data_IF_610154292733
#
_entry.id   IF_610154292733
#
_cell.length_a   1.000
_cell.length_b   1.000
_cell.length_c   1.000
_cell.angle_alpha   90.00
_cell.angle_beta   90.00
_cell.angle_gamma   90.00
#
_symmetry.space_group_name_H-M   'P 1'
#
loop_
_entity.id
_entity.type
_entity.pdbx_description
1 polymer ?
#
# COMPACT_ATOMS: atom_id res chain seq x y z
N UNK A 1 -58.17 20.74 50.54
CA UNK A 1 -57.57 21.07 49.13
C UNK A 1 -56.58 21.70 49.05
N UNK A 2 -55.55 21.42 48.01
CA UNK A 2 -54.01 22.17 47.82
C UNK A 2 -54.74 23.38 47.04
N UNK A 3 -54.19 24.73 47.41
CA UNK A 3 -54.65 25.64 46.69
C UNK A 3 -53.38 25.57 45.79
N UNK A 4 -53.73 25.73 44.46
CA UNK A 4 -52.94 26.16 43.43
C UNK A 4 -52.67 27.54 42.92
N UNK A 5 -51.85 27.67 43.80
CA UNK A 5 -51.38 29.54 43.50
C UNK A 5 -51.31 29.78 41.83
N UNK A 6 -51.49 30.76 40.91
CA UNK A 6 -51.20 30.58 39.82
C UNK A 6 -49.74 31.42 39.58
N UNK A 7 -49.39 30.51 38.44
CA UNK A 7 -47.50 30.67 38.35
C UNK A 7 -47.75 31.80 37.22
N UNK A 8 -47.09 33.02 37.98
CA UNK A 8 -47.47 34.20 37.27
C UNK A 8 -46.00 34.19 36.21
N UNK A 9 -46.18 34.49 35.03
CA UNK A 9 -44.83 34.27 33.60
C UNK A 9 -43.86 34.73 34.33
N UNK A 10 -42.56 34.30 33.86
CA UNK A 10 -40.77 35.04 34.36
C UNK A 10 -41.44 36.16 33.29
N UNK A 11 -41.02 37.27 33.51
CA UNK A 11 -40.60 38.38 32.83
C UNK A 11 -39.71 38.31 32.11
N UNK A 12 -39.93 38.95 30.45
CA UNK A 12 -38.96 38.41 29.51
C UNK A 12 -37.85 39.48 29.78
N UNK A 13 -37.33 39.79 30.63
CA UNK A 13 -35.84 40.63 31.38
C UNK A 13 -35.31 39.75 32.00
N UNK A 14 -36.19 38.91 32.70
CA UNK A 14 -35.47 37.41 33.18
C UNK A 14 -34.74 36.44 32.44
N UNK A 15 -35.48 35.90 31.73
CA UNK A 15 -35.35 35.03 30.29
C UNK A 15 -34.47 35.68 30.03
N UNK A 16 -33.79 36.77 29.65
CA UNK A 16 -32.82 37.63 28.83
C UNK A 16 -31.15 37.56 29.79
N UNK A 17 -31.72 37.25 31.02
CA UNK A 17 -30.48 37.75 31.91
C UNK A 17 -29.89 36.02 31.95
N UNK A 18 -31.10 35.54 32.30
CA UNK A 18 -30.92 33.75 32.04
C UNK A 18 -29.84 33.20 30.92
N UNK A 19 -30.56 33.46 29.92
CA UNK A 19 -29.55 33.39 28.89
C UNK A 19 -27.98 33.78 28.90
N UNK A 20 -27.77 34.95 29.03
CA UNK A 20 -26.46 35.24 29.18
C UNK A 20 -25.86 34.80 30.06
N UNK A 21 -26.11 35.01 31.31
CA UNK A 21 -25.36 34.36 32.31
C UNK A 21 -25.13 32.49 32.09
N UNK A 22 -25.84 31.73 31.00
CA UNK A 22 -25.42 30.92 30.83
C UNK A 22 -24.62 30.96 29.50
N UNK A 23 -24.41 31.38 28.74
CA UNK A 23 -23.66 32.02 27.75
C UNK A 23 -21.89 32.13 28.32
N UNK A 24 -22.04 33.00 29.21
CA UNK A 24 -21.01 33.45 29.74
C UNK A 24 -20.24 32.54 30.86
N UNK A 25 -21.02 31.73 31.23
CA UNK A 25 -20.83 30.46 32.29
C UNK A 25 -19.76 29.74 30.90
N UNK A 26 -20.80 29.65 29.80
CA UNK A 26 -19.99 28.29 29.04
C UNK A 26 -19.13 28.84 28.20
N UNK A 27 -18.43 30.07 27.80
CA UNK A 27 -17.36 30.71 27.88
C UNK A 27 -16.33 30.57 28.41
N UNK A 28 -16.31 30.80 29.63
CA UNK A 28 -15.45 30.42 30.93
C UNK A 28 -14.78 28.30 30.97
N UNK A 29 -16.16 28.42 30.78
CA UNK A 29 -15.51 26.52 30.96
C UNK A 29 -14.98 25.89 29.56
N UNK A 30 -14.91 26.83 28.69
CA UNK A 30 -14.32 26.46 27.21
C UNK A 30 -12.83 27.22 27.35
N UNK A 31 -12.68 28.22 27.94
CA UNK A 31 -11.40 28.63 28.40
C UNK A 31 -10.35 27.64 29.32
N UNK A 32 -11.21 27.36 30.15
CA UNK A 32 -10.48 26.21 31.32
C UNK A 32 -10.05 25.42 30.80
N UNK A 33 -11.19 24.56 29.58
CA UNK A 33 -10.48 23.25 29.03
C UNK A 33 -9.24 23.83 27.99
N UNK A 34 -9.67 24.77 27.06
CA UNK A 34 -8.68 24.81 25.91
C UNK A 34 -7.13 24.42 26.07
N UNK A 35 -6.38 24.74 27.64
CA UNK A 35 -4.85 23.81 27.47
C UNK A 35 -5.30 22.47 27.52
N UNK A 36 -5.78 22.04 28.25
CA UNK A 36 -6.54 20.15 28.30
C UNK A 36 -6.73 19.57 26.88
N UNK A 37 -7.65 20.37 26.38
CA UNK A 37 -8.01 20.03 24.65
C UNK A 37 -6.89 20.54 23.84
N UNK A 38 -6.48 21.35 24.16
CA UNK A 38 -4.52 21.07 23.02
C UNK A 38 -3.43 20.31 23.67
N UNK A 39 -3.29 20.06 24.59
CA UNK A 39 -2.15 19.32 24.90
C UNK A 39 -2.93 17.95 24.69
N UNK A 40 -4.34 17.12 25.06
CA UNK A 40 -4.72 16.49 24.31
C UNK A 40 -4.39 16.05 22.81
N UNK A 41 -4.58 17.24 21.92
CA UNK A 41 -4.51 17.30 20.39
C UNK A 41 -2.83 17.36 20.25
N UNK A 42 -2.50 17.77 21.05
CA UNK A 42 -0.46 17.61 20.52
C UNK A 42 -0.25 16.62 20.94
N UNK A 43 -0.29 15.64 21.99
CA UNK A 43 -0.39 14.62 22.38
C UNK A 43 -1.14 13.01 21.63
N UNK A 44 -2.34 13.62 20.74
CA UNK A 44 -2.46 12.33 19.91
C UNK A 44 -1.96 12.77 18.40
N UNK A 45 -1.67 13.76 18.02
CA UNK A 45 -0.35 14.25 16.84
C UNK A 45 0.60 13.28 16.88
N UNK A 46 1.50 13.46 18.06
CA UNK A 46 3.13 13.01 18.41
C UNK A 46 2.82 11.70 18.28
N UNK A 47 1.58 10.77 18.83
CA UNK A 47 1.73 9.33 18.71
C UNK A 47 1.35 9.01 17.53
N UNK A 48 0.08 9.97 16.89
CA UNK A 48 -0.20 9.69 15.20
C UNK A 48 1.04 9.71 14.26
N UNK A 49 2.29 10.46 14.51
CA UNK A 49 3.47 10.80 13.74
C UNK A 49 4.21 9.46 14.11
N UNK A 50 4.50 8.90 15.18
CA UNK A 50 5.04 7.77 14.92
C UNK A 50 4.68 6.54 14.69
N UNK A 51 3.43 6.97 14.42
CA UNK A 51 3.03 5.43 13.22
C UNK A 51 3.02 5.30 12.10
N UNK A 52 4.08 4.51 11.77
CA UNK A 52 4.24 4.02 10.17
C UNK A 52 3.75 3.23 10.09
N UNK A 53 2.50 3.40 8.97
CA UNK A 53 1.43 2.77 8.01
C UNK A 53 2.58 1.74 7.31
N UNK A 54 2.60 0.78 7.19
CA UNK A 54 2.59 -0.53 6.06
C UNK A 54 1.73 -0.48 4.89
N UNK A 55 0.56 -0.14 5.52
CA UNK A 55 -1.06 -0.58 4.58
C UNK A 55 -1.56 0.62 4.04
N UNK A 56 -1.41 1.08 3.22
CA UNK A 56 -2.86 2.51 2.71
C UNK A 56 -3.84 1.07 2.00
N UNK A 57 -5.03 1.30 3.25
CA UNK A 57 -6.27 0.38 3.08
C UNK A 57 -5.67 -0.90 3.15
N UNK A 58 -6.01 -1.87 1.88
CA UNK A 58 -5.87 -3.34 1.85
C UNK A 58 -4.63 -3.39 0.94
N UNK A 59 -3.72 -2.36 0.77
CA UNK A 59 -2.76 -2.86 0.21
C UNK A 59 -1.43 -2.04 1.08
N UNK A 60 -0.09 -3.03 0.90
CA UNK A 60 0.92 -2.71 0.80
C UNK A 60 1.50 -0.95 0.49
N UNK A 61 2.42 -0.62 0.63
CA UNK A 61 2.28 1.11 0.33
C UNK A 61 3.66 0.72 -0.48
N UNK A 62 4.09 1.55 -1.60
CA UNK A 62 5.02 1.20 -2.47
C UNK A 62 6.36 1.37 -1.24
N UNK A 63 7.23 1.98 -0.32
CA UNK A 63 7.80 2.35 0.61
C UNK A 63 8.23 0.28 1.62
N UNK A 64 7.03 0.15 1.68
CA UNK A 64 7.46 -1.59 2.58
C UNK A 64 7.49 -2.39 1.52
N UNK A 65 7.11 -2.39 0.46
CA UNK A 65 7.63 -2.96 -0.48
C UNK A 65 8.80 -2.87 -1.27
N UNK A 66 9.11 -1.82 -1.26
CA UNK A 66 10.30 -1.43 -1.56
C UNK A 66 11.57 -1.82 -0.68
N UNK A 67 11.62 -1.50 0.87
CA UNK A 67 11.76 -2.42 1.50
C UNK A 67 12.26 -3.43 1.69
N UNK A 68 11.11 -4.25 1.56
CA UNK A 68 11.13 -5.85 1.97
C UNK A 68 11.71 -6.74 0.35
N UNK A 69 12.02 -6.00 -0.98
CA UNK A 69 12.73 -6.17 -2.13
C UNK A 69 14.42 -6.04 -1.74
N UNK A 70 14.92 -4.67 -0.79
CA UNK A 70 15.96 -4.48 -0.57
C UNK A 70 16.65 -5.39 0.24
N UNK A 71 15.12 -6.00 1.44
CA UNK A 71 16.11 -6.89 2.34
C UNK A 71 16.26 -8.57 1.81
N UNK A 72 15.68 -8.89 0.61
CA UNK A 72 15.45 -10.18 -0.13
C UNK A 72 16.77 -9.76 -0.50
N UNK A 73 17.12 -9.08 -1.52
CA UNK A 73 18.37 -8.69 -2.16
C UNK A 73 19.33 -8.95 -1.73
N UNK A 74 19.55 -8.23 0.08
CA UNK A 74 20.64 -8.56 0.58
C UNK A 74 20.57 -9.89 1.55
N UNK A 75 19.78 -11.56 0.94
CA UNK A 75 20.05 -12.62 1.28
C UNK A 75 19.34 -12.72 2.26
N UNK A 76 18.07 -12.00 2.52
CA UNK A 76 16.92 -12.36 3.95
C UNK A 76 16.04 -13.58 3.36
N UNK A 77 15.69 -14.05 4.23
CA UNK A 77 15.08 -14.91 3.07
C UNK A 77 13.38 -14.73 3.80
N UNK A 78 12.39 -14.74 2.90
CA UNK A 78 11.18 -14.14 2.28
C UNK A 78 10.35 -13.98 3.68
N UNK A 79 10.43 -15.32 4.91
CA UNK A 79 9.68 -15.94 5.81
C UNK A 79 9.91 -15.11 6.44
N UNK A 80 11.20 -14.54 6.86
CA UNK A 80 11.65 -13.27 8.11
C UNK A 80 11.26 -12.06 8.07
N UNK A 81 11.72 -11.78 6.37
CA UNK A 81 11.40 -10.31 6.52
C UNK A 81 10.66 -9.71 7.02
N UNK A 82 9.26 -10.05 7.15
CA UNK A 82 8.17 -9.35 8.27
C UNK A 82 8.71 -9.05 9.59
N UNK A 83 9.31 -9.57 10.22
CA UNK A 83 9.71 -9.93 11.50
C UNK A 83 10.61 -8.77 11.79
N UNK A 84 11.76 -8.96 10.83
CA UNK A 84 12.70 -7.98 11.04
C UNK A 84 12.41 -6.80 10.78
N UNK A 85 11.12 -6.41 9.61
CA UNK A 85 11.19 -4.88 9.48
C UNK A 85 9.85 -4.38 10.29
N UNK A 86 9.54 -6.02 11.60
CA UNK A 86 8.60 -5.06 12.89
C UNK A 86 9.26 -5.04 13.69
N UNK A 87 10.56 -5.86 14.10
CA UNK A 87 11.61 -5.74 14.46
C UNK A 87 12.25 -4.22 14.55
N UNK A 88 12.83 -3.97 13.67
CA UNK A 88 13.59 -2.80 13.52
C UNK A 88 12.29 -1.59 13.50
N UNK A 89 10.91 -1.74 13.40
CA UNK A 89 10.19 -0.81 13.41
C UNK A 89 10.19 -0.59 14.99
N UNK A 90 9.75 -1.90 15.63
CA UNK A 90 9.81 -1.08 17.39
C UNK A 90 11.17 -0.88 17.95
N UNK A 91 12.44 -1.18 17.77
CA UNK A 91 13.43 -0.68 18.25
C UNK A 91 13.65 0.83 17.79
N UNK A 92 12.94 1.30 16.29
CA UNK A 92 12.68 2.72 16.43
C UNK A 92 11.44 3.80 17.34
N UNK A 93 10.84 2.56 17.98
CA UNK A 93 9.63 3.39 18.94
C UNK A 93 8.28 3.43 18.36
N UNK A 94 8.42 2.44 17.05
CA UNK A 94 7.34 2.70 15.87
C UNK A 94 6.68 1.72 15.66
N UNK A 95 5.04 1.75 16.79
CA UNK A 95 4.15 0.40 16.51
C UNK A 95 4.14 0.03 14.97
N UNK A 96 3.97 -1.27 14.68
CA UNK A 96 3.59 -2.14 13.79
C UNK A 96 2.12 -2.78 14.09
N UNK A 97 0.91 -2.44 13.09
CA UNK A 97 -0.35 -3.09 13.37
C UNK A 97 -0.09 -4.63 12.59
N UNK A 98 0.76 -4.71 12.03
CA UNK A 98 0.84 -6.06 10.39
C UNK A 98 1.74 -6.41 10.06
N UNK A 99 1.93 -7.64 10.22
CA UNK A 99 3.20 -8.48 9.52
C UNK A 99 2.53 -8.42 8.16
N UNK A 100 3.84 -8.58 6.74
CA UNK A 100 4.15 -9.06 5.57
C UNK A 100 4.44 -10.44 5.94
N UNK A 101 2.98 -11.52 5.09
CA UNK A 101 3.10 -12.85 5.02
C UNK A 101 3.65 -13.19 3.56
N UNK A 102 4.63 -14.59 3.63
CA UNK A 102 5.45 -14.63 2.64
C UNK A 102 4.06 -15.34 1.62
N UNK A 103 3.16 -15.39 1.38
CA UNK A 103 2.55 -14.77 -0.35
C UNK A 103 2.37 -13.46 -0.58
N UNK A 104 2.55 -12.30 0.34
CA UNK A 104 2.62 -11.02 0.04
C UNK A 104 3.87 -10.31 -0.30
N UNK A 105 4.71 -10.95 0.63
CA UNK A 105 6.03 -11.04 -0.18
C UNK A 105 6.35 -11.47 -1.73
N UNK A 106 5.79 -12.45 -1.63
CA UNK A 106 6.28 -13.27 -3.44
C UNK A 106 5.63 -12.38 -4.51
N UNK A 107 4.66 -12.08 -3.83
CA UNK A 107 3.94 -10.73 -5.05
C UNK A 107 4.72 -9.92 -5.02
N UNK A 108 4.88 -9.08 -4.13
CA UNK A 108 5.36 -7.70 -4.13
C UNK A 108 6.95 -7.94 -4.65
N UNK A 109 7.78 -8.82 -4.63
CA UNK A 109 8.73 -9.22 -5.03
C UNK A 109 8.55 -9.32 -6.87
N UNK A 110 7.67 -10.28 -7.30
CA UNK A 110 6.82 -10.70 -8.45
C UNK A 110 6.50 -9.44 -9.41
N UNK A 111 5.64 -8.52 -8.61
CA UNK A 111 5.13 -7.44 -9.37
C UNK A 111 6.55 -6.28 -9.31
N UNK A 112 7.36 -6.35 -8.23
CA UNK A 112 7.94 -5.14 -8.27
C UNK A 112 9.08 -5.47 -9.68
N UNK A 113 9.95 -6.85 -9.08
CA UNK A 113 10.69 -6.61 -10.40
C UNK A 113 10.27 -7.59 -12.21
N UNK A 114 9.09 -8.14 -11.96
CA UNK A 114 8.70 -9.10 -13.57
C UNK A 114 7.90 -7.91 -13.84
N UNK A 115 6.92 -7.35 -12.84
CA UNK A 115 5.65 -6.67 -14.14
C UNK A 115 6.00 -5.08 -14.23
N UNK A 116 7.26 -4.92 -13.86
CA UNK A 116 7.95 -3.86 -14.31
C UNK A 116 8.75 -3.98 -15.72
N UNK A 117 8.85 -5.13 -15.50
CA UNK A 117 10.15 -5.05 -17.01
C UNK A 117 8.65 -5.38 -18.00
N UNK A 118 7.80 -6.40 -17.53
CA UNK A 118 6.98 -6.45 -18.64
C UNK A 118 5.78 -5.05 -19.24
N UNK A 119 5.52 -4.12 -18.07
CA UNK A 119 5.13 -3.17 -18.34
C UNK A 119 5.73 -2.00 -18.79
N UNK A 120 7.18 -1.71 -19.02
CA UNK A 120 8.28 -1.52 -19.94
C UNK A 120 8.12 -1.73 -21.31
N UNK A 121 8.52 -2.94 -21.32
CA UNK A 121 8.53 -3.83 -22.35
C UNK A 121 6.88 -3.68 -23.26
N UNK A 122 5.69 -3.52 -22.84
CA UNK A 122 3.94 -3.09 -23.22
C UNK A 122 4.55 -1.55 -23.60
N UNK A 123 4.97 -0.57 -22.81
CA UNK A 123 5.02 0.67 -22.65
C UNK A 123 5.65 1.16 -24.29
N UNK A 124 7.09 0.10 -24.33
CA UNK A 124 7.77 0.35 -25.51
C UNK A 124 7.03 0.37 -26.52
N UNK A 125 6.17 -1.61 -26.56
CA UNK A 125 5.78 -1.94 -27.77
C UNK A 125 4.72 -0.95 -28.46
N UNK A 126 3.76 -0.13 -27.68
CA UNK A 126 2.93 0.56 -28.19
C UNK A 126 3.16 1.78 -28.56
N UNK A 127 3.90 2.09 -28.70
CA UNK A 127 4.79 3.72 -28.71
C UNK A 127 5.44 3.42 -30.52
N UNK A 128 5.42 2.45 -31.01
CA UNK A 128 5.23 2.04 -32.30
C UNK A 128 4.46 0.76 -33.32
N UNK A 129 3.70 1.75 -33.36
CA UNK A 129 2.84 0.47 -34.34
C UNK A 129 4.07 0.34 -35.36
N UNK A 130 3.38 -1.29 -35.04
CA UNK A 130 4.49 -1.94 -36.30
C UNK A 130 5.39 -2.38 -35.61
N UNK A 131 5.72 -4.07 -35.65
CA UNK A 131 5.67 -5.23 -35.42
C UNK A 131 7.42 -5.10 -35.78
N UNK A 132 8.47 -4.93 -34.98
CA UNK A 132 9.17 -5.74 -34.77
C UNK A 132 9.73 -6.94 -34.52
N UNK A 133 9.81 -7.74 -35.69
CA UNK A 133 10.31 -8.96 -35.06
C UNK A 133 11.57 -8.92 -34.22
N UNK A 134 11.80 -10.74 -33.33
CA UNK A 134 12.97 -10.87 -32.40
C UNK A 134 14.21 -10.63 -32.86
N UNK A 135 14.42 -10.76 -34.11
CA UNK A 135 15.53 -10.91 -34.95
C UNK A 135 16.42 -8.69 -34.56
N UNK A 136 15.57 -8.07 -34.58
CA UNK A 136 15.98 -6.55 -34.64
C UNK A 136 15.91 -6.65 -33.41
N UNK A 137 15.34 -6.51 -32.43
CA UNK A 137 15.92 -6.59 -31.03
C UNK A 137 17.42 -7.48 -30.17
N UNK A 138 18.03 -8.41 -31.07
CA UNK A 138 19.07 -9.27 -30.24
C UNK A 138 20.11 -8.46 -30.94
N UNK A 139 20.18 -7.70 -32.36
CA UNK A 139 21.39 -6.98 -32.93
C UNK A 139 21.58 -5.67 -31.69
N UNK A 140 20.98 -4.97 -31.01
CA UNK A 140 20.98 -3.76 -30.44
C UNK A 140 21.57 -4.28 -28.90
N UNK A 141 22.07 -5.46 -28.32
CA UNK A 141 21.84 -5.33 -27.29
C UNK A 141 23.38 -6.22 -27.06
N UNK A 142 23.94 -6.51 -28.13
CA UNK A 142 25.41 -7.01 -28.38
C UNK A 142 25.61 -8.55 -27.15
N UNK A 143 24.77 -9.58 -28.20
CA UNK A 143 25.37 -11.19 -28.01
C UNK A 143 25.31 -11.63 -26.42
N UNK A 144 24.73 -11.03 -25.28
CA UNK A 144 24.70 -11.93 -24.77
C UNK A 144 23.52 -12.84 -23.73
N UNK A 145 22.54 -13.16 -24.90
CA UNK A 145 21.50 -13.46 -24.58
C UNK A 145 21.84 -15.05 -25.41
N UNK A 146 22.45 -16.03 -25.01
CA UNK A 146 22.60 -17.62 -24.90
C UNK A 146 21.21 -18.54 -24.03
N UNK A 147 19.99 -18.53 -24.92
CA UNK A 147 19.16 -19.42 -24.45
C UNK A 147 17.62 -18.60 -23.51
N UNK A 148 17.01 -17.62 -24.65
CA UNK A 148 15.99 -17.10 -24.11
C UNK A 148 15.11 -16.41 -25.39
N UNK A 149 14.67 -17.69 -26.24
CA UNK A 149 13.40 -17.38 -27.23
C UNK A 149 11.95 -17.03 -26.34
N UNK A 150 11.83 -16.09 -26.75
CA UNK A 150 9.61 -16.24 -26.88
C UNK A 150 9.37 -15.66 -25.47
N UNK A 151 8.56 -14.10 -25.73
CA UNK A 151 7.39 -13.78 -25.23
C UNK A 151 6.20 -14.52 -25.51
N UNK A 152 5.71 -15.02 -25.11
CA UNK A 152 4.20 -16.39 -25.08
C UNK A 152 2.90 -15.13 -23.80
N UNK A 153 2.21 -15.54 -24.24
CA UNK A 153 0.99 -15.08 -23.49
C UNK A 153 0.77 -16.58 -22.82
N UNK A 154 1.34 -16.32 -21.10
CA UNK A 154 1.09 -17.64 -20.63
C UNK A 154 -0.40 -17.87 -20.07
N UNK A 155 -0.86 -19.22 -20.51
CA UNK A 155 -2.17 -19.66 -19.94
C UNK A 155 -1.80 -21.23 -19.18
N UNK A 156 -0.23 -21.66 -19.50
CA UNK A 156 0.25 -22.47 -18.42
C UNK A 156 1.78 -22.58 -18.81
N UNK A 157 2.66 -22.99 -17.81
CA UNK A 157 3.63 -22.97 -17.88
C UNK A 157 4.18 -24.35 -18.02
N UNK A 158 4.81 -24.99 -18.69
CA UNK A 158 5.56 -25.83 -18.80
C UNK A 158 7.04 -25.77 -19.00
N UNK A 159 7.62 -26.28 -17.99
CA UNK A 159 9.22 -25.80 -17.84
C UNK A 159 9.97 -27.18 -18.92
N UNK A 160 10.68 -26.60 -20.30
CA UNK A 160 11.52 -27.45 -20.83
C UNK A 160 12.72 -27.68 -20.24
N UNK A 161 13.23 -28.64 -19.97
CA UNK A 161 14.15 -28.91 -19.44
C UNK A 161 15.58 -28.84 -20.27
N UNK A 162 15.75 -29.03 -21.14
CA UNK A 162 16.99 -28.52 -22.45
C UNK A 162 16.25 -27.57 -23.91
N UNK A 163 17.10 -27.44 -24.58
CA UNK A 163 16.93 -26.54 -25.35
C UNK A 163 16.12 -27.15 -26.55
N UNK A 164 14.96 -27.06 -27.00
CA UNK A 164 14.11 -27.89 -27.59
C UNK A 164 13.87 -26.97 -29.06
N UNK A 165 14.52 -27.45 -30.58
CA UNK A 165 14.38 -26.34 -32.13
C UNK A 165 12.19 -26.19 -32.13
N UNK A 166 12.30 -25.33 -33.17
CA UNK A 166 10.85 -24.79 -32.81
C UNK A 166 10.43 -25.72 -33.89
N UNK A 167 11.11 -26.50 -35.12
CA UNK A 167 10.35 -27.60 -35.79
C UNK A 167 9.85 -28.92 -35.05
N UNK A 168 10.78 -29.28 -33.84
CA UNK A 168 10.89 -30.55 -32.83
C UNK A 168 9.54 -30.08 -32.20
N UNK A 169 9.66 -28.86 -31.73
CA UNK A 169 8.55 -28.71 -30.53
C UNK A 169 7.12 -28.56 -31.13
N UNK A 170 6.98 -28.09 -32.91
CA UNK A 170 5.49 -27.94 -33.18
C UNK A 170 5.23 -29.22 -33.64
N UNK A 171 6.18 -30.97 -34.23
CA UNK A 171 5.94 -31.69 -34.05
C UNK A 171 5.05 -32.52 -33.08
N UNK A 172 5.97 -32.14 -31.69
CA UNK A 172 5.90 -32.77 -30.40
C UNK A 172 4.47 -32.46 -29.83
N UNK A 173 4.22 -31.21 -29.90
CA UNK A 173 3.17 -30.53 -29.23
C UNK A 173 2.05 -30.04 -30.01
N UNK A 174 1.84 -30.29 -30.92
CA UNK A 174 0.85 -30.03 -32.27
C UNK A 174 0.50 -28.68 -32.43
N UNK A 175 1.19 -27.77 -31.94
CA UNK A 175 1.05 -26.33 -31.79
C UNK A 175 1.03 -25.51 -33.49
N UNK A 176 0.10 -25.81 -33.67
CA UNK A 176 0.20 -25.13 -35.06
C UNK A 176 -1.45 -25.87 -36.47
N UNK A 177 -1.74 -27.10 -35.82
CA UNK A 177 -2.87 -27.49 -37.02
C UNK A 177 -4.20 -27.16 -36.50
N UNK A 178 -4.55 -25.90 -37.12
CA UNK A 178 -6.27 -25.02 -37.26
C UNK A 178 -5.84 -24.63 -38.58
#
# INVERSE_FOLDING_TARGET
>A
MPVTLPIKPLSPTFERRSRNYGRKYGYRMRAVRAPTVTSNAVAKAKSKAMAFKLTNGRTYTSQARGLARKLVKHGCSQEFVGIVVKDICEAVGVKVNRNMSRPTMGRSIGEGGVAVKIQIVMKWRGQRDGMLGNAELNSVRGGEWTGYDYAYRVRSVWRVKEAIGLTEMKEAYGIGAR
#
